data_IF_751374412023
#
_entry.id   IF_751374412023
#
_cell.length_a   1.000
_cell.length_b   1.000
_cell.length_c   1.000
_cell.angle_alpha   90.00
_cell.angle_beta   90.00
_cell.angle_gamma   90.00
#
_symmetry.space_group_name_H-M   'P 1'
#
loop_
_entity.id
_entity.type
_entity.pdbx_description
1 polymer ?
#
# COMPACT_ATOMS: atom_id res chain seq x y z
N UNK A 1 -10.34 12.50 -5.58
CA UNK A 1 -10.84 10.93 -5.44
C UNK A 1 -10.48 10.47 -4.37
N UNK A 2 -11.32 10.32 -2.95
CA UNK A 2 -10.95 10.08 -1.97
C UNK A 2 -11.69 8.86 -1.73
N UNK A 3 -11.08 7.59 -1.60
CA UNK A 3 -11.81 6.39 -1.14
C UNK A 3 -11.74 6.46 0.25
N UNK A 4 -12.60 5.87 0.96
CA UNK A 4 -12.40 5.81 3.03
C UNK A 4 -11.63 4.91 3.04
N UNK A 5 -11.05 4.26 2.31
CA UNK A 5 -9.97 3.59 2.67
C UNK A 5 -8.20 3.95 2.34
N UNK A 6 -7.83 4.70 1.26
CA UNK A 6 -6.56 5.39 0.45
C UNK A 6 -6.81 6.73 -0.17
N UNK A 7 -5.99 7.68 0.82
CA UNK A 7 -5.87 8.79 0.63
C UNK A 7 -4.97 8.98 -0.79
N UNK A 8 -5.49 8.64 -1.59
CA UNK A 8 -4.77 9.46 -3.28
C UNK A 8 -3.74 10.57 -3.38
N UNK A 9 -3.83 11.65 -2.73
CA UNK A 9 -3.30 12.73 -2.86
C UNK A 9 -1.75 12.23 -2.95
N UNK A 10 -1.00 13.09 -2.78
CA UNK A 10 0.57 12.69 -2.86
C UNK A 10 0.78 12.67 -1.43
N UNK A 11 0.88 14.15 -0.89
CA UNK A 11 0.52 13.64 0.77
C UNK A 11 0.62 12.39 1.62
N UNK A 12 -0.85 12.32 1.46
CA UNK A 12 -1.53 10.92 1.42
C UNK A 12 -0.47 9.87 1.36
N UNK A 13 -0.57 9.23 -0.34
CA UNK A 13 0.33 8.14 -0.70
C UNK A 13 1.74 8.30 0.62
N UNK A 14 2.27 9.62 0.33
CA UNK A 14 3.58 9.41 1.14
C UNK A 14 3.75 9.04 2.62
N UNK A 15 2.72 9.34 2.91
CA UNK A 15 2.23 9.34 4.66
C UNK A 15 1.95 7.60 4.71
N UNK A 16 0.67 6.87 4.03
CA UNK A 16 0.44 5.73 3.94
C UNK A 16 1.51 5.06 3.74
N UNK A 17 2.26 5.03 2.66
CA UNK A 17 3.28 4.20 2.65
C UNK A 17 4.55 4.16 3.23
N UNK A 18 4.65 5.27 4.42
CA UNK A 18 5.81 5.97 5.42
C UNK A 18 7.17 5.97 4.04
N UNK A 19 7.12 6.78 3.41
CA UNK A 19 7.97 6.96 2.14
C UNK A 19 9.03 7.50 2.00
N UNK A 20 9.57 8.60 3.20
CA UNK A 20 10.40 9.67 3.53
C UNK A 20 11.42 8.47 4.46
N UNK A 21 11.96 7.71 3.79
CA UNK A 21 12.94 7.00 4.33
C UNK A 21 14.18 6.66 3.19
N UNK A 22 15.37 6.33 4.22
CA UNK A 22 16.55 5.82 2.58
C UNK A 22 16.22 4.03 2.48
N UNK A 23 14.57 4.08 1.55
CA UNK A 23 14.24 2.40 1.35
C UNK A 23 14.48 2.26 0.10
N UNK A 24 15.26 3.19 -0.91
CA UNK A 24 15.05 2.25 -2.58
C UNK A 24 15.87 1.77 -3.33
N UNK A 25 17.17 1.52 -2.25
CA UNK A 25 18.57 1.03 -2.75
C UNK A 25 17.89 -0.57 -3.34
N UNK A 26 17.79 -1.41 -2.14
CA UNK A 26 17.12 -2.53 -2.81
C UNK A 26 15.98 -2.33 -4.02
N UNK A 27 14.84 -1.75 -4.37
CA UNK A 27 14.40 -1.71 -5.49
C UNK A 27 15.25 -1.94 -6.92
N UNK A 28 16.01 -1.08 -7.09
CA UNK A 28 16.95 -0.96 -8.11
C UNK A 28 17.67 -2.30 -8.69
N UNK A 29 17.14 -3.13 -8.42
CA UNK A 29 17.30 -4.66 -8.95
C UNK A 29 16.54 -5.58 -8.74
N UNK A 30 16.14 -6.96 -9.50
CA UNK A 30 15.13 -7.81 -9.25
C UNK A 30 13.76 -6.97 -9.27
N UNK A 31 13.22 -5.60 -9.20
CA UNK A 31 12.28 -5.22 -9.39
C UNK A 31 11.21 -4.60 -8.29
N UNK A 32 10.52 -3.72 -8.30
CA UNK A 32 10.20 -2.97 -7.13
C UNK A 32 8.93 -3.74 -6.31
N UNK A 33 8.28 -4.42 -7.34
CA UNK A 33 7.14 -5.15 -6.74
C UNK A 33 6.79 -6.55 -7.18
N UNK A 34 6.31 -7.28 -6.10
CA UNK A 34 5.87 -8.98 -5.37
C UNK A 34 7.29 -9.63 -4.67
N UNK A 35 7.76 -9.06 -4.11
CA UNK A 35 8.88 -8.83 -2.93
C UNK A 35 8.37 -8.40 -1.71
N UNK A 36 7.89 -9.32 -0.67
CA UNK A 36 7.57 -8.69 0.47
C UNK A 36 9.14 -8.55 1.55
N UNK A 37 9.79 -7.92 1.43
CA UNK A 37 10.57 -6.75 2.31
C UNK A 37 10.14 -5.96 3.36
N UNK A 38 10.79 -5.75 4.65
CA UNK A 38 10.58 -5.06 5.40
C UNK A 38 10.05 -3.78 4.90
N UNK A 39 10.99 -3.10 4.18
CA UNK A 39 10.63 -1.72 3.85
C UNK A 39 9.83 -1.68 2.47
N UNK A 40 9.25 -2.43 1.90
CA UNK A 40 8.42 -2.47 0.84
C UNK A 40 6.73 -2.19 1.39
N UNK A 41 6.56 -1.23 1.34
CA UNK A 41 5.47 -1.07 2.65
C UNK A 41 3.83 -0.83 1.76
N UNK A 42 4.44 -0.59 0.23
CA UNK A 42 3.30 -1.41 -0.85
C UNK A 42 2.88 -2.48 -1.02
N UNK A 43 3.69 -3.84 -0.50
CA UNK A 43 3.72 -4.65 -0.78
C UNK A 43 2.48 -5.26 0.44
N UNK A 44 2.50 -4.75 1.24
CA UNK A 44 1.89 -4.80 2.11
C UNK A 44 0.17 -5.54 1.75
N UNK A 45 -0.70 -6.34 2.54
CA UNK A 45 -2.14 -6.58 2.12
C UNK A 45 -3.00 -6.19 3.52
N UNK A 46 -2.28 -5.20 4.32
CA UNK A 46 -2.97 -4.81 5.60
C UNK A 46 -4.31 -4.03 5.53
N UNK A 47 -4.74 -3.78 4.50
CA UNK A 47 -5.87 -3.01 3.86
C UNK A 47 -6.79 -3.88 3.38
N UNK A 48 -6.81 -5.22 3.45
CA UNK A 48 -7.33 -6.57 2.91
C UNK A 48 -8.79 -6.23 3.48
N UNK A 49 -8.77 -6.43 4.74
CA UNK A 49 -9.94 -6.16 5.76
C UNK A 49 -11.09 -4.99 5.67
N UNK A 50 -10.15 -3.47 5.44
CA UNK A 50 -10.41 -2.74 5.14
C UNK A 50 -11.45 -2.49 3.90
N UNK A 51 -11.05 -2.88 3.02
CA UNK A 51 -12.02 -3.15 1.95
C UNK A 51 -12.75 -4.15 1.93
N UNK A 52 -12.36 -5.44 1.91
CA UNK A 52 -13.84 -6.63 2.49
C UNK A 52 -15.18 -6.01 3.44
N UNK A 53 -14.74 -4.88 4.22
CA UNK A 53 -15.74 -4.32 4.88
C UNK A 53 -16.67 -2.94 3.86
N UNK A 54 -15.61 -2.27 3.57
CA UNK A 54 -16.60 -1.28 2.70
C UNK A 54 -17.04 -2.20 1.40
N UNK A 55 -17.04 -3.06 0.66
CA UNK A 55 -17.39 -4.22 -0.68
C UNK A 55 -18.75 -4.32 -0.06
N UNK A 56 -19.20 -4.84 1.84
CA UNK A 56 -19.61 -5.41 1.88
C UNK A 56 -19.59 -7.53 1.83
N UNK A 57 -20.68 -7.58 2.17
CA UNK A 57 -20.75 -9.52 1.54
C UNK A 57 -20.77 -9.78 0.56
N UNK A 58 -20.08 -10.90 0.29
CA UNK A 58 -20.40 -11.17 -1.08
C UNK A 58 -21.93 -11.81 -1.51
N UNK A 59 -22.22 -10.86 -2.56
CA UNK A 59 -23.55 -11.51 -3.16
C UNK A 59 -23.59 -13.11 -3.17
N UNK A 60 -24.21 -13.84 -2.23
CA UNK A 60 -24.18 -15.42 -2.43
C UNK A 60 -25.35 -16.30 -3.88
#
# INVERSE_FOLDING_TARGET
>A
MDSHVFDLRPKGIIKMLDLVRPIYRNTATYGHFGREEPEFTWEKTDRADDLLREAGPAAA
#
